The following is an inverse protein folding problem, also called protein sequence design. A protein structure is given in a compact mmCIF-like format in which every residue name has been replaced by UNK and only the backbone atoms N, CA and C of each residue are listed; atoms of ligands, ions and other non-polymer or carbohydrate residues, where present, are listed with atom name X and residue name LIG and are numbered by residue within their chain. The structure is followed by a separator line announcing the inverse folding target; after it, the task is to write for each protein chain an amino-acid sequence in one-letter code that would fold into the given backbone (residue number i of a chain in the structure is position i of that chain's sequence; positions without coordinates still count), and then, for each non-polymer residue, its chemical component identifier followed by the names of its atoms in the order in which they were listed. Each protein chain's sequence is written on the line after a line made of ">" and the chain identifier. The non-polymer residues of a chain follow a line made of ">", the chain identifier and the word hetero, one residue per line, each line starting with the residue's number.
data_IF_799945544650
#
_entry.id   IF_799945544650
#
_cell.length_a   1.000
_cell.length_b   1.000
_cell.length_c   1.000
_cell.angle_alpha   90.00
_cell.angle_beta   90.00
_cell.angle_gamma   90.00
#
_symmetry.space_group_name_H-M   'P 1'
#
loop_
_entity.id
_entity.type
_entity.pdbx_description
1 polymer ?
#
# COMPACT_ATOMS: atom_id res chain seq x y z
N UNK A 1 16.61 5.22 -33.80
CA UNK A 1 16.87 6.00 -32.51
C UNK A 1 15.71 4.79 -31.57
N UNK A 2 16.54 4.33 -30.54
CA UNK A 2 16.06 3.32 -30.08
C UNK A 2 14.32 3.93 -29.23
N UNK A 3 13.44 3.19 -29.58
CA UNK A 3 12.05 3.46 -28.78
C UNK A 3 12.30 2.92 -27.78
N UNK A 4 12.54 3.57 -26.59
CA UNK A 4 12.42 3.13 -25.36
C UNK A 4 11.05 2.96 -24.56
N UNK A 5 10.79 1.96 -24.08
CA UNK A 5 9.30 1.50 -23.60
C UNK A 5 9.47 1.82 -22.35
N UNK A 6 10.14 1.74 -21.52
CA UNK A 6 10.55 2.31 -20.14
C UNK A 6 10.86 3.52 -19.89
N UNK A 7 10.23 4.49 -18.77
CA UNK A 7 10.72 5.79 -18.39
C UNK A 7 11.15 5.64 -16.58
N UNK A 8 11.09 6.68 -16.14
CA UNK A 8 11.52 6.73 -13.92
C UNK A 8 10.23 8.05 -14.13
N UNK A 9 9.89 8.69 -15.07
CA UNK A 9 9.08 9.70 -14.99
C UNK A 9 7.43 9.27 -14.55
N UNK A 10 6.80 9.44 -13.60
CA UNK A 10 5.00 9.33 -13.86
C UNK A 10 4.49 9.70 -15.13
N UNK A 11 3.22 8.34 -15.49
CA UNK A 11 2.88 9.31 -16.37
C UNK A 11 1.16 8.83 -16.14
N UNK A 12 0.13 9.61 -16.53
CA UNK A 12 -0.96 9.79 -16.53
C UNK A 12 -1.60 8.08 -16.25
N UNK A 13 -1.20 6.94 -17.69
CA UNK A 13 -1.48 5.99 -17.14
C UNK A 13 -1.35 5.08 -15.43
N UNK A 14 -0.39 5.75 -15.12
CA UNK A 14 0.40 5.39 -14.03
C UNK A 14 -0.88 5.64 -12.78
N UNK A 15 -1.20 6.43 -12.44
CA UNK A 15 -2.00 7.43 -11.50
C UNK A 15 -3.60 6.61 -11.95
N UNK A 16 -4.20 6.04 -13.21
CA UNK A 16 -5.11 5.47 -13.29
C UNK A 16 -5.05 4.26 -12.84
N UNK A 17 -3.94 3.30 -12.99
CA UNK A 17 -3.66 2.06 -12.85
C UNK A 17 -3.00 1.39 -11.16
N UNK A 18 -2.82 2.20 -10.58
CA UNK A 18 -1.83 2.26 -9.64
C UNK A 18 -3.29 1.90 -8.66
N UNK A 19 -4.57 2.83 -8.40
CA UNK A 19 -6.03 2.20 -7.96
C UNK A 19 -6.40 0.71 -8.08
N UNK A 20 -6.17 0.29 -9.00
CA UNK A 20 -6.51 -1.06 -9.33
C UNK A 20 -5.34 -2.21 -9.15
N UNK A 21 -4.41 -1.87 -9.02
CA UNK A 21 -3.17 -2.94 -8.75
C UNK A 21 -2.64 -2.81 -7.10
N UNK A 22 -2.59 -1.01 -6.46
CA UNK A 22 -2.45 -1.54 -5.33
C UNK A 22 -4.01 -1.70 -3.89
N UNK A 23 -3.63 -2.17 -2.59
CA UNK A 23 -4.68 -2.82 -2.18
C UNK A 23 -4.46 -1.56 -1.03
N UNK A 24 -6.12 -1.35 -1.25
CA UNK A 24 -6.86 -0.04 -0.41
C UNK A 24 -6.62 -0.14 0.77
N UNK A 25 -6.71 -1.58 1.79
CA UNK A 25 -6.95 -1.83 2.78
C UNK A 25 -5.51 -3.04 3.29
N UNK A 26 -5.52 -2.67 4.69
CA UNK A 26 -4.59 -3.61 4.87
C UNK A 26 -4.73 -5.42 4.87
N UNK A 27 -5.76 -5.57 4.73
CA UNK A 27 -6.42 -6.94 4.79
C UNK A 27 -6.18 -7.42 3.08
N UNK A 28 -6.30 -6.47 1.95
CA UNK A 28 -6.31 -6.81 1.16
C UNK A 28 -4.99 -7.30 0.76
N UNK A 29 -3.69 -6.64 1.48
CA UNK A 29 -2.69 -6.85 0.75
C UNK A 29 -1.97 -7.90 0.69
N UNK A 30 -1.49 -8.39 -0.27
CA UNK A 30 -1.05 -9.89 -0.94
C UNK A 30 0.50 -10.09 0.12
N UNK A 31 0.42 -11.57 0.97
CA UNK A 31 1.71 -11.46 1.40
C UNK A 31 1.95 -11.08 3.17
N UNK A 32 3.14 -10.97 3.49
CA UNK A 32 3.72 -10.59 4.70
C UNK A 32 3.15 -10.65 6.12
N UNK A 33 2.51 -12.15 6.01
CA UNK A 33 1.79 -12.09 7.04
C UNK A 33 1.68 -11.64 8.47
N UNK A 34 3.22 -11.97 8.60
CA UNK A 34 3.89 -11.86 10.04
C UNK A 34 3.88 -10.02 10.16
N UNK A 35 4.14 -9.48 9.14
CA UNK A 35 3.98 -7.79 9.54
C UNK A 35 2.32 -7.45 9.77
N UNK A 36 1.15 -7.77 8.77
CA UNK A 36 0.13 -7.39 8.75
C UNK A 36 -0.64 -8.14 10.12
N UNK A 37 -0.29 -9.14 10.86
CA UNK A 37 -0.53 -9.53 11.93
C UNK A 37 -0.33 -8.27 13.22
N UNK A 38 1.10 -8.20 12.86
CA UNK A 38 1.64 -7.25 14.14
C UNK A 38 0.71 -5.85 13.68
N UNK A 39 0.73 -5.18 12.47
CA UNK A 39 0.13 -4.02 12.64
C UNK A 39 -1.35 -4.07 12.77
N UNK A 40 -1.73 -4.91 12.80
CA UNK A 40 -3.49 -5.55 13.08
C UNK A 40 -3.08 -5.19 14.82
N UNK A 41 -2.45 -6.05 15.48
CA UNK A 41 -2.51 -6.14 16.78
C UNK A 41 -2.41 -4.15 16.96
N UNK A 42 -0.50 -3.74 16.59
CA UNK A 42 -0.72 -2.18 17.13
C UNK A 42 -1.85 -1.09 16.76
N UNK A 43 -2.45 -1.28 15.55
CA UNK A 43 -3.52 -0.89 15.01
C UNK A 43 -5.00 -0.65 16.02
N UNK A 44 -5.22 -1.84 16.58
CA UNK A 44 -6.32 -2.25 17.47
C UNK A 44 -5.70 -1.60 19.04
N UNK A 45 -4.72 -1.76 18.91
CA UNK A 45 -4.25 -0.99 20.39
C UNK A 45 -4.06 0.10 20.07
N UNK A 46 -3.97 1.23 19.41
CA UNK A 46 -3.78 3.14 19.31
C UNK A 46 -5.38 3.09 19.02
N UNK A 47 -5.93 2.29 18.52
CA UNK A 47 -7.58 2.53 18.53
C UNK A 47 -8.14 2.76 20.49
N UNK A 48 -7.48 1.92 21.03
CA UNK A 48 -8.29 1.31 22.24
C UNK A 48 -7.46 2.27 22.97
N UNK A 49 -6.99 3.15 23.12
CA UNK A 49 -6.19 4.68 23.58
C UNK A 49 -6.85 5.56 22.80
N UNK A 50 -7.65 5.62 22.07
CA UNK A 50 -8.00 6.73 20.97
C UNK A 50 -6.61 7.46 20.96
N UNK A 51 -5.57 6.96 20.11
CA UNK A 51 -4.49 7.87 20.00
C UNK A 51 -4.30 7.44 18.71
N UNK A 52 -3.40 8.59 18.07
CA UNK A 52 -2.70 8.22 16.37
C UNK A 52 -1.88 6.79 17.07
N UNK A 53 -1.79 6.17 15.80
CA UNK A 53 -0.76 4.45 15.79
C UNK A 53 1.04 5.39 15.24
N UNK A 54 1.82 5.24 16.10
CA UNK A 54 3.20 6.01 16.16
C UNK A 54 3.66 5.16 14.73
#
# INVERSE_FOLDING_TARGET
>A
MENRIITSSLMDEDLNNEFSLRPQKLNEYIGQKKVKTNLNVFIKAAKNRNESLD
#
